data_IF_398157515753
#
_entry.id   IF_398157515753
#
_cell.length_a   1.000
_cell.length_b   1.000
_cell.length_c   1.000
_cell.angle_alpha   90.00
_cell.angle_beta   90.00
_cell.angle_gamma   90.00
#
_symmetry.space_group_name_H-M   'P 1'
#
loop_
_entity.id
_entity.type
_entity.pdbx_description
1 polymer ?
#
# COMPACT_ATOMS: atom_id res chain seq x y z
N UNK A 1 -4.28 13.91 -12.37
CA UNK A 1 -4.61 13.07 -11.67
C UNK A 1 -5.22 12.29 -13.05
N UNK A 2 -4.55 11.00 -13.22
CA UNK A 2 -5.08 9.84 -14.47
C UNK A 2 -5.65 9.43 -13.38
N UNK A 3 -7.13 9.53 -13.66
CA UNK A 3 -8.43 8.97 -13.41
C UNK A 3 -8.19 7.47 -13.36
N UNK A 4 -8.01 6.27 -11.83
CA UNK A 4 -8.59 4.94 -12.10
C UNK A 4 -9.22 4.88 -12.88
N UNK A 5 -9.25 3.96 -13.82
CA UNK A 5 -10.07 3.09 -14.16
C UNK A 5 -11.51 2.86 -13.80
N UNK A 6 -12.40 3.29 -14.32
CA UNK A 6 -13.71 2.79 -13.08
C UNK A 6 -13.64 1.03 -12.98
N UNK A 7 -13.32 0.45 -13.95
CA UNK A 7 -13.10 -1.15 -13.94
C UNK A 7 -12.73 -1.48 -12.54
N UNK A 8 -11.20 -0.99 -12.47
CA UNK A 8 -10.20 -1.36 -11.27
C UNK A 8 -10.99 -0.53 -10.24
N UNK A 9 -11.27 0.91 -9.84
CA UNK A 9 -11.76 1.07 -8.64
C UNK A 9 -13.12 0.23 -8.47
N UNK A 10 -13.68 -0.04 -9.30
CA UNK A 10 -14.74 -1.21 -8.10
C UNK A 10 -14.64 -2.41 -8.09
N UNK A 11 -13.39 -3.15 -8.76
CA UNK A 11 -12.77 -4.23 -8.29
C UNK A 11 -11.87 -4.19 -6.98
N UNK A 12 -11.16 -3.03 -6.72
CA UNK A 12 -10.41 -2.61 -5.61
C UNK A 12 -11.33 -1.36 -4.78
N UNK A 13 -12.40 -1.99 -3.91
CA UNK A 13 -12.57 -0.92 -3.39
C UNK A 13 -12.07 -0.50 -2.54
N UNK A 14 -11.96 -0.73 -1.32
CA UNK A 14 -10.68 -0.61 -0.32
C UNK A 14 -9.61 0.15 -0.66
N UNK A 15 -8.52 -0.46 -1.62
CA UNK A 15 -7.70 0.60 -2.43
C UNK A 15 -7.94 1.55 -2.69
N UNK A 16 -9.07 1.95 -3.87
CA UNK A 16 -9.21 3.34 -4.15
C UNK A 16 -10.00 4.13 -3.77
N UNK A 17 -10.59 3.87 -2.53
CA UNK A 17 -10.80 4.70 -1.51
C UNK A 17 -9.97 5.03 -0.68
N UNK A 18 -8.87 4.45 0.07
CA UNK A 18 -8.07 4.44 0.99
C UNK A 18 -6.71 5.62 0.07
N UNK A 19 -6.92 4.77 -1.34
CA UNK A 19 -5.55 6.03 -2.10
C UNK A 19 -6.19 7.44 -2.46
N UNK A 20 -7.45 7.58 -1.74
CA UNK A 20 -8.37 8.74 -2.46
C UNK A 20 -8.25 9.58 -1.21
N UNK A 21 -8.40 8.88 0.09
CA UNK A 21 -8.04 9.60 1.02
C UNK A 21 -6.56 9.94 1.67
N UNK A 22 -5.92 9.09 1.90
CA UNK A 22 -4.46 9.57 1.46
C UNK A 22 -3.98 10.43 0.61
N UNK A 23 -4.67 11.00 -0.07
CA UNK A 23 -4.24 12.20 -1.26
C UNK A 23 -5.23 13.44 -0.71
N UNK A 24 -5.84 13.12 0.27
CA UNK A 24 -6.62 14.44 0.46
C UNK A 24 -6.22 15.59 1.40
N UNK A 25 -6.17 16.43 1.16
CA UNK A 25 -5.73 18.18 1.96
C UNK A 25 -6.05 18.05 3.47
N UNK A 26 -7.22 17.26 3.28
CA UNK A 26 -8.27 17.28 4.79
C UNK A 26 -8.81 15.87 5.83
N UNK A 27 -7.89 15.19 6.05
CA UNK A 27 -7.70 14.24 6.85
C UNK A 27 -7.00 14.20 8.07
N UNK A 28 -7.78 13.81 9.31
CA UNK A 28 -7.22 13.39 10.85
C UNK A 28 -7.28 12.00 10.50
N UNK A 29 -6.14 11.48 11.07
CA UNK A 29 -4.76 11.76 11.18
C UNK A 29 -4.31 11.91 10.00
N UNK A 30 -3.30 13.28 9.67
CA UNK A 30 -2.52 14.07 8.07
C UNK A 30 -2.60 12.56 7.49
N UNK A 31 -2.71 12.97 6.19
CA UNK A 31 -2.45 12.18 5.17
C UNK A 31 -1.30 12.05 4.28
N UNK A 32 -1.17 10.61 3.98
CA UNK A 32 0.09 10.56 3.37
C UNK A 32 0.91 11.64 2.95
N UNK A 33 -0.10 12.59 1.70
CA UNK A 33 0.19 13.93 0.98
C UNK A 33 0.86 14.86 1.63
N UNK A 34 -0.06 14.86 3.16
CA UNK A 34 0.45 16.29 3.87
C UNK A 34 1.65 15.91 4.45
N UNK A 35 2.11 14.97 4.74
CA UNK A 35 3.54 14.88 5.53
C UNK A 35 4.29 13.97 4.40
N UNK A 36 4.00 13.95 3.26
CA UNK A 36 5.46 14.11 2.38
C UNK A 36 5.51 15.65 1.75
N UNK A 37 4.75 16.30 1.63
CA UNK A 37 5.06 17.95 1.42
C UNK A 37 5.51 18.23 2.40
N UNK A 38 5.49 18.19 3.51
CA UNK A 38 5.89 19.26 4.78
C UNK A 38 7.10 18.31 4.90
N UNK A 39 7.63 17.01 4.90
CA UNK A 39 9.23 16.59 5.29
C UNK A 39 9.45 16.95 3.67
N UNK A 40 9.43 16.96 2.59
CA UNK A 40 9.81 16.91 1.30
C UNK A 40 10.28 18.86 1.14
N UNK A 41 9.53 19.57 1.61
CA UNK A 41 10.09 21.05 1.83
C UNK A 41 10.93 21.39 2.93
N UNK A 42 10.28 20.93 4.41
CA UNK A 42 12.03 20.81 5.29
C UNK A 42 13.25 20.30 4.98
N UNK A 43 13.18 19.35 3.75
CA UNK A 43 14.33 18.66 3.31
C UNK A 43 15.16 19.62 2.03
N UNK A 44 14.05 20.51 1.32
CA UNK A 44 14.55 21.29 0.44
C UNK A 44 15.13 22.47 1.19
N UNK A 45 14.94 22.96 2.21
CA UNK A 45 15.07 24.04 2.63
C UNK A 45 16.51 23.83 3.83
N UNK A 46 16.39 22.61 4.44
CA UNK A 46 17.70 21.87 4.40
C UNK A 46 19.05 21.87 3.83
N UNK A 47 18.73 21.07 2.91
CA UNK A 47 19.54 20.96 1.76
C UNK A 47 20.49 22.32 1.02
N UNK A 48 19.49 23.64 0.96
CA UNK A 48 19.66 25.02 0.77
C UNK A 48 20.79 25.30 1.34
N UNK A 49 20.48 25.29 2.71
CA UNK A 49 21.34 26.03 3.79
C UNK A 49 22.07 24.91 4.15
N UNK A 50 22.37 23.70 3.82
CA UNK A 50 23.78 22.66 4.47
C UNK A 50 23.49 22.37 5.81
N UNK A 51 22.43 22.30 6.05
CA UNK A 51 22.15 22.30 7.28
C UNK A 51 22.70 20.21 7.56
N UNK A 52 22.78 19.83 8.83
CA UNK A 52 23.40 18.65 9.39
C UNK A 52 22.50 18.04 9.11
N UNK A 53 20.96 18.13 9.35
CA UNK A 53 19.50 17.27 9.31
C UNK A 53 19.07 17.13 7.30
N UNK A 54 19.68 17.35 6.95
CA UNK A 54 19.21 17.20 5.74
C UNK A 54 19.42 15.22 5.42
N UNK A 55 20.09 14.93 5.22
CA UNK A 55 20.44 12.96 5.40
C UNK A 55 19.30 12.86 5.97
N UNK A 56 18.96 12.95 7.08
CA UNK A 56 17.64 12.34 8.26
C UNK A 56 16.30 12.97 7.43
N UNK A 57 15.98 14.34 7.14
CA UNK A 57 14.97 14.40 6.51
C UNK A 57 14.73 13.82 5.08
N UNK A 58 16.00 13.45 4.34
CA UNK A 58 15.60 12.86 3.28
C UNK A 58 15.42 11.39 3.44
N UNK A 59 15.93 10.85 4.70
CA UNK A 59 15.78 9.20 4.80
C UNK A 59 14.11 9.10 5.08
N UNK A 60 13.91 10.23 6.21
CA UNK A 60 12.00 10.61 6.63
C UNK A 60 11.27 10.61 5.39
N UNK A 61 11.73 11.39 4.41
CA UNK A 61 10.87 11.17 3.28
C UNK A 61 10.88 9.84 2.53
N UNK A 62 12.33 9.25 2.08
CA UNK A 62 12.07 7.99 1.49
C UNK A 62 11.53 7.35 2.84
N UNK A 63 11.73 6.96 3.40
CA UNK A 63 10.46 6.41 4.61
C UNK A 63 8.78 6.19 4.07
N UNK A 64 8.50 7.44 4.45
CA UNK A 64 7.41 7.71 4.06
C UNK A 64 7.38 7.25 2.52
N UNK A 65 7.78 7.15 1.35
CA UNK A 65 7.66 6.86 0.21
C UNK A 65 7.21 4.72 0.08
N UNK A 66 8.56 4.61 1.07
CA UNK A 66 8.51 3.45 1.19
C UNK A 66 7.07 2.64 2.03
N UNK A 67 6.93 3.28 3.15
CA UNK A 67 5.48 2.83 3.97
C UNK A 67 4.36 3.15 2.99
N UNK A 68 4.18 4.28 2.56
CA UNK A 68 2.41 4.17 0.85
C UNK A 68 2.97 2.78 0.18
N UNK A 69 4.32 2.40 -0.09
CA UNK A 69 3.92 1.01 -1.42
C UNK A 69 3.73 0.03 -0.22
N UNK A 70 3.91 -0.01 0.96
CA UNK A 70 3.64 -1.03 1.76
C UNK A 70 1.98 -0.97 1.87
N UNK A 71 1.45 0.01 2.17
CA UNK A 71 0.41 0.35 2.37
C UNK A 71 -0.49 0.12 1.30
N UNK A 72 -0.44 0.54 -0.29
CA UNK A 72 -0.72 -0.41 -0.99
C UNK A 72 -0.82 -1.42 -1.13
N UNK A 73 0.46 -2.22 -0.97
CA UNK A 73 0.31 -3.87 -0.77
C UNK A 73 -0.71 -4.27 -0.23
N UNK A 74 -0.95 -3.78 0.87
CA UNK A 74 -1.69 -4.13 2.23
C UNK A 74 -3.47 -3.92 1.92
N UNK A 75 -3.97 -2.76 1.20
CA UNK A 75 -5.15 -2.54 1.08
C UNK A 75 -5.86 -3.13 0.08
N UNK A 76 -4.78 -3.44 -1.29
CA UNK A 76 -5.15 -4.30 -2.49
C UNK A 76 -5.47 -6.23 -1.84
N UNK A 77 -4.20 -6.18 -1.15
CA UNK A 77 -4.53 -7.56 -0.63
C UNK A 77 -5.95 -7.77 0.26
N UNK A 78 -5.82 -7.04 0.86
CA UNK A 78 -7.48 -6.95 1.77
C UNK A 78 -8.60 -7.35 1.10
N UNK A 79 -8.63 -6.51 -0.42
CA UNK A 79 -10.07 -6.23 -1.37
C UNK A 79 -9.31 -8.31 -1.94
N UNK A 80 -8.74 -8.55 -2.14
CA UNK A 80 -8.41 -9.61 -2.57
C UNK A 80 -8.85 -10.52 -1.53
N UNK A 81 -8.49 -11.09 -0.11
CA UNK A 81 -8.87 -11.42 0.89
C UNK A 81 -10.72 -11.78 0.90
N UNK A 82 -11.20 -10.14 0.64
CA UNK A 82 -12.35 -10.41 1.30
C UNK A 82 -13.13 -10.81 0.14
N UNK A 83 -12.96 -10.53 -0.90
CA UNK A 83 -13.29 -10.98 -2.34
C UNK A 83 -13.64 -12.34 -2.15
N UNK A 84 -12.54 -13.01 -2.23
CA UNK A 84 -12.69 -14.66 -2.32
C UNK A 84 -12.73 -15.20 -1.37
N UNK A 85 -13.02 -14.09 0.25
CA UNK A 85 -13.14 -15.13 1.25
C UNK A 85 -11.92 -16.16 1.61
N UNK A 86 -10.82 -15.70 1.37
CA UNK A 86 -9.17 -16.68 1.84
C UNK A 86 -9.41 -16.83 3.28
N UNK A 87 -8.67 -17.63 3.78
CA UNK A 87 -8.02 -17.64 4.89
C UNK A 87 -6.71 -17.39 5.25
N UNK A 88 -6.69 -15.77 6.06
CA UNK A 88 -5.61 -15.00 5.88
C UNK A 88 -4.27 -16.06 6.86
N UNK A 89 -3.24 -16.66 6.67
CA UNK A 89 -2.72 -17.45 6.62
C UNK A 89 -1.85 -16.27 6.35
N UNK A 90 -0.88 -16.07 7.43
CA UNK A 90 0.43 -15.54 7.39
C UNK A 90 1.49 -15.47 6.51
N UNK A 91 1.72 -16.85 6.02
CA UNK A 91 2.99 -17.51 4.64
C UNK A 91 2.46 -17.29 3.88
N UNK A 92 0.74 -17.79 3.60
CA UNK A 92 0.01 -17.54 2.40
C UNK A 92 0.01 -15.90 2.02
N UNK A 93 -0.46 -14.80 2.66
CA UNK A 93 -0.39 -13.57 2.58
C UNK A 93 0.77 -13.40 2.00
N UNK A 94 1.91 -13.36 2.37
CA UNK A 94 3.61 -13.55 2.10
C UNK A 94 4.12 -13.86 0.85
N UNK A 95 2.81 -15.20 0.74
CA UNK A 95 3.97 -15.38 -1.16
C UNK A 95 2.76 -14.69 -1.58
N UNK A 96 1.22 -14.90 -1.58
CA UNK A 96 0.50 -14.29 -2.80
C UNK A 96 0.68 -12.34 -2.66
N UNK A 97 1.49 -11.60 -1.94
CA UNK A 97 1.86 -10.52 -2.12
C UNK A 97 3.29 -10.86 -2.97
N UNK A 98 4.11 -11.65 -2.79
CA UNK A 98 5.55 -11.78 -3.59
C UNK A 98 4.92 -12.06 -4.69
N UNK A 99 4.00 -12.91 -5.23
CA UNK A 99 3.40 -12.97 -6.60
C UNK A 99 3.17 -12.02 -7.59
N UNK A 100 2.12 -11.53 -6.61
CA UNK A 100 1.38 -10.44 -7.23
C UNK A 100 2.32 -9.41 -7.39
N UNK A 101 3.26 -8.81 -6.54
CA UNK A 101 3.56 -7.49 -6.38
C UNK A 101 5.29 -7.75 -6.61
N UNK A 102 5.70 -8.83 -6.30
CA UNK A 102 7.33 -8.62 -6.49
C UNK A 102 7.80 -8.67 -4.81
N UNK A 103 6.99 -8.03 -3.76
CA UNK A 103 7.08 -8.11 -2.53
C UNK A 103 6.05 -7.83 -1.61
N UNK A 104 6.58 -8.51 -0.17
CA UNK A 104 5.75 -8.56 0.81
C UNK A 104 5.68 -7.44 1.68
N UNK A 105 4.90 -7.40 2.73
CA UNK A 105 5.08 -6.59 3.75
C UNK A 105 5.94 -7.55 4.95
N UNK A 106 6.31 -6.40 5.73
CA UNK A 106 6.99 -7.11 6.60
C UNK A 106 6.11 -7.77 7.60
N UNK A 107 7.15 -8.87 8.13
CA UNK A 107 6.90 -9.81 9.81
C UNK A 107 5.66 -9.16 10.58
N UNK A 108 5.77 -7.97 10.93
CA UNK A 108 4.77 -7.58 12.30
C UNK A 108 3.52 -6.99 11.53
N UNK A 109 3.72 -6.58 9.81
CA UNK A 109 2.54 -6.38 9.52
C UNK A 109 1.55 -7.20 9.27
N UNK A 110 1.96 -8.52 9.06
CA UNK A 110 1.51 -9.45 8.54
C UNK A 110 0.56 -10.26 10.07
N UNK A 111 1.60 -9.99 11.03
CA UNK A 111 0.35 -10.39 12.32
C UNK A 111 -0.96 -10.24 12.48
N UNK A 112 -1.89 -9.16 11.73
CA UNK A 112 -2.63 -8.86 11.50
C UNK A 112 -3.80 -10.18 10.76
N UNK A 113 -2.65 -11.11 9.69
CA UNK A 113 -3.10 -12.22 9.35
C UNK A 113 -2.47 -13.61 9.94
N UNK A 114 -2.18 -13.21 11.37
CA UNK A 114 -2.07 -14.79 12.34
C UNK A 114 -3.03 -15.53 12.49
N UNK A 115 -4.16 -14.82 12.51
CA UNK A 115 -5.65 -15.99 12.90
C UNK A 115 -6.22 -16.69 11.93
N UNK A 116 -5.60 -18.11 11.80
CA UNK A 116 -6.21 -18.90 11.31
C UNK A 116 -7.81 -18.99 11.81
N UNK A 117 -8.50 -19.18 10.19
CA UNK A 117 -10.25 -19.61 10.71
C UNK A 117 -9.86 -21.34 11.23
N UNK A 118 -10.06 -21.80 12.19
CA UNK A 118 -9.71 -23.02 12.62
C UNK A 118 -11.14 -23.36 12.49
N UNK A 119 -11.39 -24.08 11.28
CA UNK A 119 -12.29 -24.92 10.93
C UNK A 119 -12.06 -26.21 11.96
N UNK A 120 -12.77 -26.90 12.74
CA UNK A 120 -12.65 -27.72 13.41
C UNK A 120 -12.24 -29.08 12.89
N UNK A 121 -11.45 -30.23 13.28
CA UNK A 121 -11.34 -31.07 12.97
C UNK A 121 -9.94 -31.22 12.11
N UNK A 122 -9.23 -30.89 12.22
CA UNK A 122 -7.70 -31.35 11.22
C UNK A 122 -7.37 -31.14 9.87
N UNK A 123 -6.72 -30.23 9.22
CA UNK A 123 -6.52 -30.01 7.52
C UNK A 123 -7.30 -28.33 7.08
N UNK A 124 -6.46 -27.52 6.94
CA UNK A 124 -7.02 -26.31 6.31
C UNK A 124 -7.51 -26.07 4.97
N UNK A 125 -8.69 -26.38 4.60
CA UNK A 125 -9.23 -25.92 3.30
C UNK A 125 -8.45 -25.74 1.98
N UNK A 126 -8.32 -26.43 1.18
CA UNK A 126 -7.60 -26.14 -0.19
C UNK A 126 -7.73 -24.48 -0.44
N UNK A 127 -6.96 -24.07 -0.46
CA UNK A 127 -6.91 -22.49 -0.63
C UNK A 127 -7.72 -22.20 -2.60
N UNK A 128 -8.33 -21.33 -2.16
CA UNK A 128 -8.88 -20.88 -3.46
C UNK A 128 -8.28 -20.24 -4.07
N UNK A 129 -8.08 -20.96 -5.00
CA UNK A 129 -6.76 -20.15 -5.82
C UNK A 129 -7.38 -18.84 -6.80
N UNK A 130 -6.47 -17.70 -6.73
CA UNK A 130 -6.92 -16.40 -6.92
C UNK A 130 -6.39 -16.62 -8.39
N UNK A 131 -7.45 -16.11 -9.40
CA UNK A 131 -7.47 -15.99 -10.52
C UNK A 131 -6.64 -15.61 -11.12
N UNK A 132 -5.98 -15.60 -12.54
CA UNK A 132 -5.05 -15.04 -13.06
C UNK A 132 -5.20 -13.32 -13.45
N UNK A 133 -6.27 -13.23 -14.01
CA UNK A 133 -7.34 -11.93 -14.13
C UNK A 133 -7.03 -11.00 -12.89
N UNK A 134 -7.22 -11.86 -12.17
CA UNK A 134 -7.34 -10.99 -10.54
C UNK A 134 -5.86 -10.56 -9.84
N UNK A 135 -5.32 -11.24 -10.09
CA UNK A 135 -3.89 -11.00 -9.87
C UNK A 135 -3.36 -10.05 -10.66
N UNK A 136 -3.15 -10.17 -12.25
CA UNK A 136 -2.91 -8.94 -13.23
C UNK A 136 -3.51 -7.22 -13.26
N UNK A 137 -4.95 -7.78 -12.60
CA UNK A 137 -5.82 -6.46 -12.18
C UNK A 137 -4.81 -5.86 -11.00
N UNK A 138 -4.71 -6.71 -9.81
CA UNK A 138 -4.16 -6.24 -8.51
C UNK A 138 -2.61 -5.77 -8.83
N UNK A 139 -2.02 -6.57 -10.05
CA UNK A 139 -0.76 -5.76 -10.21
C UNK A 139 -0.94 -4.30 -11.19
N UNK A 140 -1.69 -4.43 -11.66
CA UNK A 140 -2.00 -2.94 -12.57
C UNK A 140 -2.36 -1.74 -11.53
N UNK A 141 -2.99 -2.13 -10.55
CA UNK A 141 -3.84 -1.59 -9.69
C UNK A 141 -2.63 -1.01 -8.58
N UNK A 142 -1.73 -1.82 -8.21
CA UNK A 142 -0.21 -1.33 -7.48
C UNK A 142 0.58 -0.75 -8.97
N UNK A 143 1.22 -0.77 -9.52
CA UNK A 143 1.76 -0.14 -10.36
C UNK A 143 1.45 1.31 -11.17
N UNK A 144 0.43 0.88 -11.31
CA UNK A 144 -0.12 2.20 -11.38
C UNK A 144 0.09 3.52 -10.29
N UNK A 145 -0.22 3.09 -8.87
CA UNK A 145 -0.13 4.17 -7.64
C UNK A 145 0.84 4.35 -7.13
N UNK A 146 2.11 2.99 -7.45
CA UNK A 146 3.17 2.90 -6.77
C UNK A 146 3.97 4.17 -6.43
N UNK A 147 3.99 5.32 -7.69
CA UNK A 147 4.80 6.36 -7.47
C UNK A 147 3.69 7.87 -7.19
N UNK A 148 2.53 7.53 -7.02
CA UNK A 148 1.58 8.39 -6.92
C UNK A 148 1.79 9.20 -5.60
N UNK A 149 1.95 8.83 -4.79
CA UNK A 149 2.41 9.98 -3.89
C UNK A 149 3.61 10.91 -3.60
N UNK A 150 4.36 10.39 -4.36
CA UNK A 150 5.77 10.93 -5.09
C UNK A 150 5.60 11.78 -6.10
N UNK A 151 4.67 11.92 -6.84
CA UNK A 151 4.32 12.43 -7.91
C UNK A 151 3.49 13.70 -7.97
N UNK A 152 2.81 13.56 -6.81
CA UNK A 152 1.72 14.37 -6.37
C UNK A 152 2.19 15.24 -5.50
N UNK A 153 3.22 14.92 -4.40
CA UNK A 153 4.39 15.80 -3.53
C UNK A 153 5.18 16.54 -4.44
N UNK A 154 5.99 16.46 -5.92
CA UNK A 154 6.62 17.03 -6.76
C UNK A 154 6.01 18.02 -7.10
N UNK A 155 4.51 18.20 -7.35
CA UNK A 155 3.30 18.82 -8.11
C UNK A 155 2.70 19.87 -6.83
N UNK A 156 2.86 19.34 -5.85
CA UNK A 156 2.63 20.48 -4.44
C UNK A 156 3.73 21.52 -4.32
N UNK A 157 4.64 21.45 -4.77
CA UNK A 157 5.96 21.74 -4.34
C UNK A 157 7.14 22.83 -5.33
#
# INVERSE_FOLDING_TARGET
>A
MPPCPPNLAKRFPFAASWIKQQLAETTFPPSFLMRAVDLYEQKRLAQNLHAPDASALAGAYGGILKTWQAALVEVITTDIITELKIDPGRQRIKDLQKEIFGRAQQSKDLKRYAVAIRHGGGRAAPMPEVPTDLKDEAREMFERHRDLLKAEVERSC
#
